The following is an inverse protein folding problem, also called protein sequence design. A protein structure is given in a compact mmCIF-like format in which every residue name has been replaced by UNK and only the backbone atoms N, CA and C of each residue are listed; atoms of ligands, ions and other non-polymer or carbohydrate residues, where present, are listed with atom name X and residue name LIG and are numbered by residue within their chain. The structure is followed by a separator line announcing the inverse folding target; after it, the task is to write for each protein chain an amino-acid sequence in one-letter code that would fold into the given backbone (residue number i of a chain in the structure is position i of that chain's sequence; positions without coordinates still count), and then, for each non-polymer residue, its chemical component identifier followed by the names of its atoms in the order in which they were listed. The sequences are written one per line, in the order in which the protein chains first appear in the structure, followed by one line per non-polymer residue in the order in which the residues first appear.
data_IF_697204226925
#
_entry.id   IF_697204226925
#
_cell.length_a   1.000
_cell.length_b   1.000
_cell.length_c   1.000
_cell.angle_alpha   90.00
_cell.angle_beta   90.00
_cell.angle_gamma   90.00
#
_symmetry.space_group_name_H-M   'P 1'
#
loop_
_entity.id
_entity.type
_entity.pdbx_description
1 polymer ?
#
# COMPACT_ATOMS: atom_id res chain seq x y z
N UNK A 1 5.99 20.91 -23.60
CA UNK A 1 4.71 21.15 -22.28
C UNK A 1 5.60 21.77 -21.41
N UNK A 2 5.60 22.90 -20.69
CA UNK A 2 6.01 23.03 -19.44
C UNK A 2 6.17 22.17 -18.13
N UNK A 3 6.56 22.65 -16.73
CA UNK A 3 6.04 22.26 -15.69
C UNK A 3 4.73 22.54 -15.54
N UNK A 4 4.67 23.76 -15.78
CA UNK A 4 3.27 24.36 -15.13
C UNK A 4 2.13 23.84 -16.08
N UNK A 5 2.40 23.26 -17.06
CA UNK A 5 1.45 22.45 -18.06
C UNK A 5 1.22 21.50 -17.75
N UNK A 6 2.38 20.88 -17.51
CA UNK A 6 2.31 19.17 -17.22
C UNK A 6 1.30 19.27 -15.81
N UNK A 7 1.76 20.02 -15.12
CA UNK A 7 1.01 19.85 -13.62
C UNK A 7 -0.68 19.95 -13.60
N UNK A 8 -0.74 21.31 -14.53
CA UNK A 8 -2.11 21.46 -14.98
C UNK A 8 -2.71 20.49 -15.79
N UNK A 9 -2.48 19.44 -16.70
CA UNK A 9 -2.97 18.67 -17.16
C UNK A 9 -3.40 17.06 -16.23
N UNK A 10 -1.96 17.16 -15.38
CA UNK A 10 -2.01 16.24 -14.03
C UNK A 10 -3.18 16.48 -13.49
N UNK A 11 -3.30 17.48 -12.81
CA UNK A 11 -4.37 17.77 -11.81
C UNK A 11 -5.60 17.68 -12.61
N UNK A 12 -5.98 18.11 -13.57
CA UNK A 12 -7.50 17.92 -14.41
C UNK A 12 -7.59 16.64 -14.42
N UNK A 13 -7.03 15.81 -14.74
CA UNK A 13 -7.06 13.78 -14.80
C UNK A 13 -7.06 13.03 -13.88
N UNK A 14 -6.57 14.17 -12.35
CA UNK A 14 -6.06 13.62 -11.37
C UNK A 14 -7.22 12.40 -10.86
N UNK A 15 -6.57 11.06 -10.32
CA UNK A 15 -7.72 10.18 -9.72
C UNK A 15 -7.91 10.30 -8.63
N UNK A 16 -9.49 10.08 -8.32
CA UNK A 16 -10.42 10.11 -6.87
C UNK A 16 -10.09 8.45 -6.40
N UNK A 17 -8.42 8.89 -5.48
CA UNK A 17 -8.10 7.79 -4.30
C UNK A 17 -9.57 7.47 -3.35
N UNK A 18 -10.21 6.00 -3.51
CA UNK A 18 -10.79 5.64 -2.27
C UNK A 18 -10.10 4.46 -1.26
N UNK A 19 -9.55 4.59 -0.10
CA UNK A 19 -9.04 4.26 0.40
C UNK A 19 -9.83 3.04 1.24
N UNK A 20 -9.14 1.75 1.46
CA UNK A 20 -10.26 0.55 2.46
C UNK A 20 -10.30 1.40 3.94
N UNK A 21 -11.28 1.62 4.70
CA UNK A 21 -11.54 1.73 5.72
C UNK A 21 -10.45 1.34 7.00
N UNK A 22 -9.64 0.13 7.13
CA UNK A 22 -8.75 0.26 7.11
C UNK A 22 -7.54 0.19 7.32
N UNK A 23 -7.39 1.16 6.12
CA UNK A 23 -6.42 1.78 5.42
C UNK A 23 -5.40 2.72 6.51
N UNK A 24 -4.13 2.53 6.96
CA UNK A 24 -3.57 3.38 7.77
C UNK A 24 -2.85 4.39 7.01
N UNK A 25 -2.11 4.08 6.16
CA UNK A 25 -1.72 4.93 5.10
C UNK A 25 -1.85 6.10 3.95
N UNK A 26 -1.47 7.28 3.54
CA UNK A 26 -1.66 7.63 2.66
C UNK A 26 -0.36 7.76 1.78
N UNK A 27 -0.58 8.12 0.55
CA UNK A 27 0.35 7.96 -0.18
C UNK A 27 1.72 9.34 0.05
N UNK A 28 2.44 8.86 0.51
CA UNK A 28 3.25 10.83 0.74
C UNK A 28 4.64 11.11 -0.14
N UNK A 29 5.26 12.01 0.17
CA UNK A 29 6.11 12.54 -0.18
C UNK A 29 7.57 11.65 0.53
N UNK A 30 8.75 11.27 -0.19
CA UNK A 30 9.68 10.34 -0.13
C UNK A 30 10.86 10.99 0.98
N UNK A 31 10.45 12.34 1.15
CA UNK A 31 12.02 13.07 1.88
C UNK A 31 11.84 12.97 3.15
N UNK A 32 10.86 12.88 4.02
CA UNK A 32 10.65 12.04 5.53
C UNK A 32 11.33 10.83 5.56
N UNK A 33 11.01 9.96 4.90
CA UNK A 33 11.47 8.78 4.82
C UNK A 33 12.87 8.47 4.15
N UNK A 34 13.39 9.32 3.11
CA UNK A 34 14.69 9.70 3.02
C UNK A 34 15.63 10.01 4.03
N UNK A 35 15.30 10.58 4.80
CA UNK A 35 15.76 11.57 5.84
C UNK A 35 15.93 10.89 7.26
N UNK A 36 15.25 9.96 7.26
CA UNK A 36 15.60 8.98 8.38
C UNK A 36 15.55 7.75 8.41
N UNK A 37 16.13 7.34 7.04
CA UNK A 37 17.00 5.98 6.01
C UNK A 37 18.27 6.44 6.39
N UNK A 38 18.73 4.62 6.18
CA UNK A 38 19.81 4.41 5.87
C UNK A 38 20.73 3.94 4.76
N UNK A 39 21.39 3.95 4.11
CA UNK A 39 21.96 3.02 2.84
C UNK A 39 22.95 1.50 3.34
N UNK A 40 22.00 0.87 3.17
CA UNK A 40 22.78 -0.80 3.57
C UNK A 40 23.35 -1.32 1.94
N UNK A 41 24.91 -2.12 2.12
CA UNK A 41 25.06 -3.15 0.86
C UNK A 41 24.04 -4.35 1.29
N UNK A 42 24.24 -5.39 0.47
CA UNK A 42 23.49 -6.01 0.25
C UNK A 42 24.13 -7.24 1.81
N UNK A 43 25.02 -6.92 2.17
CA UNK A 43 26.23 -7.50 3.06
C UNK A 43 25.31 -7.02 4.68
N UNK A 44 24.37 -6.39 4.59
CA UNK A 44 24.61 -5.58 5.40
C UNK A 44 25.22 -4.09 6.31
N UNK A 45 26.43 -4.02 5.26
CA UNK A 45 26.94 -2.69 5.45
C UNK A 45 26.21 -1.36 5.48
N UNK A 46 26.41 -0.55 6.54
CA UNK A 46 26.66 1.07 5.96
C UNK A 46 27.49 1.56 5.02
N UNK A 47 26.62 1.86 3.83
CA UNK A 47 27.41 2.81 3.00
C UNK A 47 27.87 4.24 3.40
N UNK A 48 28.81 4.31 3.07
CA UNK A 48 29.20 6.16 3.78
C UNK A 48 27.76 6.96 2.83
N UNK A 49 27.84 8.31 3.14
CA UNK A 49 26.71 9.30 3.08
C UNK A 49 25.41 9.32 3.94
N UNK A 50 25.67 8.78 4.80
CA UNK A 50 24.48 8.59 5.72
C UNK A 50 24.22 9.86 7.04
N UNK A 51 22.83 9.38 7.22
CA UNK A 51 21.90 10.41 6.88
C UNK A 51 22.50 12.09 6.00
N UNK A 52 21.02 12.43 5.82
CA UNK A 52 20.09 11.85 4.67
C UNK A 52 20.50 10.92 3.88
N UNK A 53 19.73 9.79 3.00
CA UNK A 53 20.09 8.68 2.66
C UNK A 53 20.51 9.10 0.95
N UNK A 54 20.03 10.32 0.74
CA UNK A 54 19.87 10.68 -0.70
C UNK A 54 21.45 10.84 -1.20
N UNK A 55 22.63 11.21 -0.33
CA UNK A 55 23.93 11.26 -0.61
C UNK A 55 24.77 10.31 -1.16
N UNK A 56 24.19 8.93 -0.15
CA UNK A 56 24.35 7.63 -0.31
C UNK A 56 24.08 7.00 -1.50
N UNK A 57 22.64 7.13 -1.82
CA UNK A 57 21.92 6.89 -3.24
C UNK A 57 22.50 7.53 -4.71
N UNK A 58 22.79 8.52 -4.52
CA UNK A 58 23.56 9.66 -5.35
C UNK A 58 24.74 8.53 -5.78
N UNK A 59 26.02 8.32 -4.64
CA UNK A 59 27.01 7.60 -4.84
C UNK A 59 26.86 6.03 -4.89
N UNK A 60 26.11 5.53 -4.52
CA UNK A 60 25.74 3.84 -4.91
C UNK A 60 24.55 4.05 -6.06
N UNK A 61 24.49 4.66 -7.20
CA UNK A 61 23.35 4.47 -7.59
C UNK A 61 22.81 3.46 -8.79
N UNK A 62 24.49 2.84 -8.88
CA UNK A 62 23.98 1.56 -9.68
C UNK A 62 24.58 0.22 -8.81
N UNK A 63 24.27 0.36 -7.45
CA UNK A 63 24.57 -0.78 -6.54
C UNK A 63 23.11 -1.33 -6.80
N UNK A 64 22.92 -2.26 -7.76
CA UNK A 64 21.65 -3.17 -7.63
C UNK A 64 21.24 -3.68 -6.46
N UNK A 65 22.57 -3.84 -5.02
CA UNK A 65 21.80 -5.07 -4.17
C UNK A 65 22.33 -3.63 -2.80
N UNK A 66 22.14 -2.37 -2.71
CA UNK A 66 21.60 -1.29 -2.12
C UNK A 66 20.29 -1.76 -1.28
N UNK A 67 20.17 -1.17 -0.41
CA UNK A 67 18.85 -1.37 0.03
C UNK A 67 18.91 -0.26 1.34
N UNK A 68 17.63 0.70 1.37
CA UNK A 68 17.25 1.46 2.51
C UNK A 68 16.56 0.75 3.41
N UNK A 69 17.35 1.20 4.70
CA UNK A 69 16.78 1.02 5.93
C UNK A 69 16.12 1.91 6.67
N UNK A 70 14.65 1.88 6.86
CA UNK A 70 14.09 3.10 6.93
C UNK A 70 14.20 3.82 8.60
N UNK A 71 14.00 2.56 9.39
CA UNK A 71 14.78 2.62 11.01
C UNK A 71 15.69 2.89 11.51
N UNK A 72 16.49 3.32 10.51
CA UNK A 72 18.35 3.49 10.48
C UNK A 72 19.02 1.90 10.93
N UNK A 73 19.48 2.06 11.89
CA UNK A 73 20.69 0.34 11.88
C UNK A 73 19.85 -0.77 12.76
N UNK A 74 19.03 -0.35 13.26
CA UNK A 74 18.23 -1.48 14.06
C UNK A 74 17.97 -2.50 13.45
N UNK A 75 18.75 -3.38 12.68
CA UNK A 75 17.99 -4.15 11.59
C UNK A 75 17.48 -5.59 12.51
N UNK A 76 17.42 -5.62 13.62
CA UNK A 76 17.02 -6.87 14.71
C UNK A 76 15.64 -6.34 14.64
N UNK A 77 15.06 -5.71 14.60
CA UNK A 77 13.86 -5.17 14.16
C UNK A 77 12.94 -6.77 13.93
N UNK A 78 12.04 -7.23 14.83
CA UNK A 78 10.96 -8.43 13.71
C UNK A 78 10.27 -7.47 13.07
N UNK A 79 9.60 -8.02 11.94
CA UNK A 79 8.75 -7.12 11.25
C UNK A 79 7.39 -6.56 11.94
N UNK A 80 6.75 -7.06 12.72
CA UNK A 80 5.46 -6.59 13.45
C UNK A 80 5.74 -5.40 14.39
N UNK A 81 6.80 -5.47 14.88
CA UNK A 81 7.51 -3.94 15.87
C UNK A 81 8.15 -2.85 14.80
N UNK A 82 8.71 -3.33 13.57
CA UNK A 82 9.19 -2.54 12.53
C UNK A 82 7.96 -1.74 11.93
N UNK A 83 7.14 -2.14 11.44
CA UNK A 83 5.62 -1.63 10.92
C UNK A 83 5.18 -0.92 11.97
N UNK A 84 5.06 -1.19 13.16
CA UNK A 84 4.03 -0.11 14.72
C UNK A 84 5.00 1.07 14.75
N UNK A 85 6.68 0.68 14.21
CA UNK A 85 7.34 1.72 14.53
C UNK A 85 7.56 2.85 13.33
N UNK A 86 7.73 2.04 12.02
CA UNK A 86 7.03 2.97 11.02
C UNK A 86 5.63 3.85 10.98
N UNK A 87 4.82 3.27 11.29
CA UNK A 87 3.71 3.94 11.72
C UNK A 87 3.55 5.25 12.63
N UNK A 88 4.18 4.99 13.61
CA UNK A 88 4.99 5.98 14.63
C UNK A 88 5.62 7.11 14.19
N UNK A 89 6.64 6.97 13.33
CA UNK A 89 7.49 7.85 12.61
C UNK A 89 6.77 8.53 11.37
N UNK A 90 6.42 8.25 10.47
CA UNK A 90 5.75 8.47 9.14
C UNK A 90 4.03 8.72 9.19
N UNK A 91 3.78 7.94 10.03
CA UNK A 91 2.24 7.77 10.13
C UNK A 91 1.26 8.78 11.14
N UNK A 92 2.11 9.52 11.95
CA UNK A 92 1.17 10.64 12.81
C UNK A 92 1.03 11.63 12.22
N UNK A 93 1.85 12.14 11.26
CA UNK A 93 1.29 13.53 10.26
C UNK A 93 0.52 12.97 9.19
N UNK A 94 0.06 12.24 8.93
CA UNK A 94 -0.81 11.77 7.63
C UNK A 94 -2.48 12.11 8.35
N UNK A 95 -2.67 13.21 7.62
CA UNK A 95 -3.72 13.21 6.92
C UNK A 95 -5.12 11.72 6.70
N UNK A 96 -5.98 11.16 7.42
CA UNK A 96 -6.14 10.17 6.65
C UNK A 96 -7.96 10.77 5.67
N UNK A 97 -8.25 11.93 6.22
CA UNK A 97 -9.21 12.14 5.10
C UNK A 97 -9.15 12.79 3.90
N UNK A 98 -7.62 12.61 3.56
CA UNK A 98 -7.50 13.46 2.55
C UNK A 98 -6.75 12.20 1.36
N UNK A 99 -6.34 12.18 0.49
CA UNK A 99 -5.45 11.35 -0.19
C UNK A 99 -3.90 11.74 -0.55
N UNK A 100 -3.56 11.81 0.97
CA UNK A 100 -2.09 12.43 0.43
C UNK A 100 -1.59 13.09 -0.76
N UNK A 101 -0.37 12.43 -1.18
CA UNK A 101 0.13 12.96 -2.25
C UNK A 101 0.92 11.84 -3.10
N UNK A 102 0.76 12.50 -4.35
CA UNK A 102 1.33 11.53 -5.86
C UNK A 102 2.22 12.23 -6.58
N UNK A 103 3.48 11.75 -6.96
CA UNK A 103 4.05 12.18 -7.78
C UNK A 103 3.82 11.98 -8.97
N UNK A 104 3.02 12.92 -10.19
CA UNK A 104 2.95 13.19 -11.62
C UNK A 104 3.73 13.08 -12.68
N UNK A 105 3.98 12.65 -13.55
CA UNK A 105 4.30 12.35 -14.85
C UNK A 105 3.48 12.34 -15.96
N UNK A 106 4.06 12.79 -16.96
CA UNK A 106 3.45 13.27 -18.29
C UNK A 106 4.88 12.64 -19.06
N UNK A 107 4.76 11.59 -20.09
CA UNK A 107 4.81 10.71 -21.22
C UNK A 107 4.39 10.92 -22.33
N UNK A 108 4.78 11.50 -23.51
CA UNK A 108 4.50 11.70 -24.95
C UNK A 108 4.63 10.21 -25.83
N UNK A 109 3.72 10.34 -26.49
CA UNK A 109 3.84 8.85 -27.05
C UNK A 109 3.11 8.96 -28.46
N UNK A 110 3.80 9.33 -29.43
CA UNK A 110 3.22 9.64 -30.72
C UNK A 110 2.29 10.79 -30.27
N UNK A 111 0.70 10.17 -30.70
CA UNK A 111 -0.21 11.44 -30.14
C UNK A 111 -0.73 11.45 -29.14
N UNK A 112 -0.41 10.45 -28.38
CA UNK A 112 -0.97 10.45 -26.75
C UNK A 112 0.04 10.93 -26.03
N UNK A 113 -0.81 11.07 -24.72
CA UNK A 113 0.16 11.39 -23.16
C UNK A 113 -0.23 10.55 -22.60
N UNK A 114 0.87 9.88 -21.51
CA UNK A 114 0.24 8.73 -20.71
C UNK A 114 0.80 9.50 -19.13
N UNK A 115 -0.06 9.84 -18.47
CA UNK A 115 -0.27 10.70 -17.11
C UNK A 115 -0.45 9.52 -15.84
N UNK A 116 1.00 9.71 -15.40
CA UNK A 116 1.71 8.89 -14.26
C UNK A 116 0.98 9.23 -13.20
N UNK A 117 0.89 8.26 -12.27
CA UNK A 117 0.77 8.97 -11.12
C UNK A 117 1.24 8.16 -9.95
N UNK A 118 2.38 8.31 -9.67
CA UNK A 118 3.41 6.96 -8.12
C UNK A 118 3.01 8.04 -7.14
N UNK A 119 2.37 6.23 -6.54
CA UNK A 119 2.25 6.50 -5.14
C UNK A 119 3.19 5.93 -3.89
N UNK A 120 4.10 6.81 -3.33
CA UNK A 120 4.92 6.05 -2.42
C UNK A 120 4.29 5.77 -1.02
N UNK A 121 4.38 4.61 -0.67
CA UNK A 121 3.68 4.17 0.79
C UNK A 121 5.35 3.95 1.83
N UNK A 122 5.24 4.62 2.80
CA UNK A 122 6.53 4.16 3.83
C UNK A 122 6.40 2.31 4.11
N UNK A 123 5.66 1.68 4.37
CA UNK A 123 5.20 0.40 4.80
C UNK A 123 4.06 -0.39 3.84
N UNK A 124 4.46 -1.64 3.55
CA UNK A 124 3.39 -2.35 3.27
C UNK A 124 3.08 -3.59 3.78
N UNK A 125 2.54 -3.58 4.79
CA UNK A 125 2.23 -4.37 6.22
C UNK A 125 1.62 -5.66 5.83
N UNK A 126 1.26 -5.92 4.98
CA UNK A 126 0.50 -7.37 4.29
C UNK A 126 0.30 -8.25 4.79
N UNK A 127 -0.67 -8.73 5.44
CA UNK A 127 -0.95 -10.01 6.16
C UNK A 127 -0.07 -10.94 5.80
N UNK A 128 -0.05 -11.34 4.71
CA UNK A 128 1.11 -12.02 4.59
C UNK A 128 2.63 -12.30 4.72
N UNK A 129 3.40 -12.82 5.68
CA UNK A 129 4.85 -12.35 5.78
C UNK A 129 5.12 -12.14 4.28
N UNK A 130 5.17 -13.28 3.32
CA UNK A 130 5.83 -13.01 2.08
C UNK A 130 6.00 -11.82 1.28
N UNK A 131 4.15 -10.95 1.62
CA UNK A 131 3.52 -9.96 0.61
C UNK A 131 4.82 -8.63 2.02
N UNK A 132 5.11 -9.01 3.05
CA UNK A 132 5.08 -7.40 3.58
C UNK A 132 6.43 -7.20 3.35
N UNK A 133 6.65 -5.69 3.09
CA UNK A 133 8.25 -4.84 2.58
C UNK A 133 8.03 -3.81 3.09
N UNK A 134 9.16 -2.98 3.60
CA UNK A 134 8.88 -1.71 3.69
C UNK A 134 9.02 -0.83 2.36
N UNK A 135 9.06 0.49 2.10
CA UNK A 135 8.66 0.97 0.80
C UNK A 135 7.56 0.46 -0.46
N UNK A 136 6.75 1.00 -0.75
CA UNK A 136 5.98 0.47 -1.59
C UNK A 136 5.85 1.45 -2.55
N UNK A 137 5.97 1.23 -4.09
CA UNK A 137 5.25 1.93 -5.42
C UNK A 137 3.93 1.31 -6.06
N UNK A 138 2.69 2.39 -5.73
CA UNK A 138 2.12 1.96 -6.87
C UNK A 138 2.12 2.94 -7.88
N UNK A 139 0.92 2.33 -9.16
CA UNK A 139 1.07 3.02 -10.10
C UNK A 139 -0.83 3.41 -10.49
N UNK A 140 -1.16 5.12 -10.94
CA UNK A 140 -2.42 5.01 -11.64
C UNK A 140 -1.60 5.35 -12.99
N UNK A 141 -2.01 5.15 -14.83
CA UNK A 141 -1.67 5.08 -15.56
C UNK A 141 -3.00 6.00 -16.05
N UNK A 142 -2.94 7.04 -16.71
CA UNK A 142 -3.72 7.25 -17.27
C UNK A 142 -3.90 8.08 -19.03
N UNK A 143 -4.05 7.24 -20.30
CA UNK A 143 -3.96 7.41 -21.30
C UNK A 143 -5.02 9.00 -21.72
N UNK A 144 -4.30 9.80 -22.07
CA UNK A 144 -5.13 10.98 -23.05
C UNK A 144 -4.64 11.17 -24.02
N UNK A 145 -5.40 11.52 -24.90
CA UNK A 145 -5.76 12.37 -26.33
C UNK A 145 -5.95 13.29 -26.95
N UNK A 146 -5.74 14.37 -27.68
CA UNK A 146 -6.47 15.65 -28.32
C UNK A 146 -7.61 15.20 -29.01
N UNK A 147 -8.46 15.84 -28.14
CA UNK A 147 -10.11 16.08 -28.33
C UNK A 147 -10.43 17.63 -28.57
N UNK A 148 -10.41 17.69 -29.84
CA UNK A 148 -10.06 19.15 -30.39
C UNK A 148 -9.30 20.46 -29.69
N UNK A 149 -9.91 21.51 -28.90
CA UNK A 149 -8.94 21.95 -28.45
C UNK A 149 -8.18 21.26 -27.08
N UNK A 150 -8.58 20.53 -26.28
CA UNK A 150 -8.12 19.67 -25.08
C UNK A 150 -8.17 18.53 -25.13
N UNK A 151 -7.72 17.60 -24.03
CA UNK A 151 -7.75 16.36 -23.75
C UNK A 151 -8.80 15.78 -23.22
N UNK A 152 -8.72 14.46 -23.56
CA UNK A 152 -9.68 13.61 -23.70
C UNK A 152 -9.06 12.46 -22.62
N UNK A 153 -9.57 11.67 -21.69
CA UNK A 153 -8.70 10.63 -21.52
C UNK A 153 -9.57 9.36 -21.95
N UNK A 154 -8.70 8.33 -22.74
CA UNK A 154 -8.90 7.34 -23.30
C UNK A 154 -9.03 5.81 -23.00
N UNK A 155 -8.10 5.88 -21.34
CA UNK A 155 -7.84 4.58 -20.94
C UNK A 155 -7.58 4.58 -19.81
N UNK A 156 -7.24 3.78 -18.72
CA UNK A 156 -7.11 4.03 -16.91
C UNK A 156 -6.16 2.23 -17.54
N UNK A 157 -5.28 2.54 -16.72
CA UNK A 157 -4.21 1.52 -16.45
C UNK A 157 -3.84 1.36 -15.04
N UNK A 158 -3.98 0.38 -14.27
CA UNK A 158 -4.09 0.13 -12.83
C UNK A 158 -2.64 -0.94 -12.09
N UNK A 159 -1.86 -0.95 -11.65
CA UNK A 159 -0.98 -1.82 -11.07
C UNK A 159 -1.62 -2.41 -10.00
N UNK A 160 -1.50 -4.01 -10.44
CA UNK A 160 -2.68 -5.21 -9.34
C UNK A 160 -1.18 -5.52 -9.57
N UNK A 161 -0.64 -5.37 -8.08
CA UNK A 161 0.72 -6.07 -7.72
C UNK A 161 1.59 -6.53 -9.14
N UNK A 162 1.68 -5.11 -9.74
CA UNK A 162 2.72 -5.33 -10.44
C UNK A 162 2.67 -5.90 -11.77
N UNK A 163 0.87 -5.93 -11.71
CA UNK A 163 0.12 -6.47 -13.26
C UNK A 163 -0.56 -5.55 -13.62
N UNK A 164 -0.05 -4.88 -14.51
CA UNK A 164 -1.30 -3.86 -15.49
C UNK A 164 -3.11 -4.81 -15.50
N UNK A 165 -4.05 -3.99 -15.31
CA UNK A 165 -4.85 -3.91 -15.49
C UNK A 165 -5.90 -2.46 -16.46
N UNK A 166 -6.18 -2.94 -17.24
CA UNK A 166 -6.44 -1.67 -18.26
C UNK A 166 -7.97 -1.40 -19.26
N UNK A 167 -8.36 -0.37 -18.23
CA UNK A 167 -10.14 -0.49 -19.06
C UNK A 167 -10.08 0.75 -19.93
N UNK A 168 -11.05 0.83 -20.83
CA UNK A 168 -11.29 2.03 -21.28
C UNK A 168 -12.20 3.17 -20.39
N UNK A 169 -11.87 4.36 -20.76
CA UNK A 169 -12.81 5.75 -20.37
C UNK A 169 -14.12 5.26 -21.22
N UNK A 170 -14.80 5.56 -20.18
CA UNK A 170 -16.44 5.66 -20.75
C UNK A 170 -16.66 7.41 -21.18
N UNK A 171 -17.41 7.33 -22.36
CA UNK A 171 -17.21 8.73 -22.96
C UNK A 171 -18.24 9.56 -22.14
N UNK A 172 -18.70 9.46 -20.91
CA UNK A 172 -19.44 10.45 -20.20
C UNK A 172 -18.50 10.89 -18.74
N UNK A 173 -17.04 10.18 -18.81
CA UNK A 173 -15.91 10.69 -17.59
C UNK A 173 -14.74 11.13 -18.57
N UNK A 174 -14.73 11.01 -19.95
CA UNK A 174 -13.85 11.80 -20.53
C UNK A 174 -12.82 12.72 -20.37
N UNK A 175 -13.61 13.72 -19.32
CA UNK A 175 -13.10 14.92 -18.73
C UNK A 175 -12.91 14.59 -17.62
N UNK A 176 -12.71 14.05 -16.78
CA UNK A 176 -12.04 13.66 -15.17
C UNK A 176 -10.88 12.70 -14.59
N UNK A 177 -10.57 12.43 -14.11
CA UNK A 177 -9.90 11.27 -13.52
C UNK A 177 -11.04 10.24 -12.77
N UNK A 178 -10.20 9.36 -12.82
CA UNK A 178 -11.01 8.16 -12.41
C UNK A 178 -10.88 7.46 -10.56
N UNK A 179 -12.20 6.95 -10.71
CA UNK A 179 -12.08 6.41 -9.10
C UNK A 179 -11.17 5.15 -9.60
N UNK A 180 -10.25 5.77 -8.26
CA UNK A 180 -9.46 4.16 -8.25
C UNK A 180 -9.50 3.70 -6.64
N UNK A 181 -9.66 2.12 -6.47
CA UNK A 181 -10.14 1.76 -4.73
C UNK A 181 -8.38 0.84 -4.44
N UNK A 182 -8.41 1.92 -3.38
CA UNK A 182 -6.91 1.40 -2.75
C UNK A 182 -7.13 0.22 -1.55
N UNK A 183 -6.60 -0.94 -2.14
CA UNK A 183 -6.42 -1.87 -1.05
C UNK A 183 -6.10 -2.07 0.05
N UNK A 184 -6.38 -2.31 1.63
CA UNK A 184 -5.78 -2.11 2.88
C UNK A 184 -4.12 -2.70 2.83
N UNK A 185 -3.49 -2.33 3.70
CA UNK A 185 -1.91 -2.40 3.62
C UNK A 185 -1.39 -3.16 1.92
N UNK A 186 -1.64 -3.61 1.02
CA UNK A 186 -1.19 -3.86 -0.29
C UNK A 186 -1.22 -2.51 -1.10
N UNK A 187 -1.71 -1.71 -0.97
CA UNK A 187 -1.86 -0.44 -1.53
C UNK A 187 -2.44 -0.55 -3.19
N UNK A 188 -2.66 -2.03 -3.34
CA UNK A 188 -2.79 -2.22 -5.04
C UNK A 188 -4.25 -1.82 -5.51
N UNK A 189 -4.17 -1.09 -6.55
CA UNK A 189 -5.18 -0.26 -6.88
C UNK A 189 -6.53 -0.72 -8.20
N UNK A 190 -7.21 -0.70 -7.49
CA UNK A 190 -8.20 -1.76 -8.11
C UNK A 190 -9.02 -0.54 -8.94
N UNK A 191 -10.11 -1.48 -9.87
CA UNK A 191 -11.33 -0.57 -10.59
C UNK A 191 -12.69 -0.62 -9.85
N UNK A 192 -12.49 -1.36 -8.95
CA UNK A 192 -13.84 -1.44 -8.08
C UNK A 192 -13.80 -1.41 -6.69
N UNK A 193 -14.46 -1.50 -5.89
CA UNK A 193 -14.32 -1.23 -4.08
C UNK A 193 -14.98 -2.95 -3.83
N UNK A 194 -14.27 -3.78 -3.20
CA UNK A 194 -14.87 -5.29 -2.67
C UNK A 194 -13.80 -6.21 -2.48
N UNK A 195 -13.95 -7.66 -2.29
CA UNK A 195 -12.94 -8.35 -2.50
C UNK A 195 -12.26 -8.83 -3.89
N UNK A 196 -11.01 -8.79 -3.65
CA UNK A 196 -10.13 -8.98 -5.00
C UNK A 196 -9.02 -10.44 -4.78
N UNK A 197 -9.96 -11.45 -4.60
CA UNK A 197 -9.62 -12.66 -4.51
C UNK A 197 -8.67 -13.00 -5.31
N UNK A 198 -7.27 -13.10 -4.92
CA UNK A 198 -5.93 -13.70 -5.82
C UNK A 198 -5.16 -14.48 -4.87
N UNK A 199 -3.89 -15.54 -5.13
CA UNK A 199 -3.40 -16.10 -3.95
C UNK A 199 -2.61 -15.09 -2.88
N UNK A 200 -2.73 -13.75 -2.66
CA UNK A 200 -2.45 -12.87 -1.89
C UNK A 200 -4.17 -11.97 -2.48
N UNK A 201 -4.92 -12.22 -1.13
CA UNK A 201 -5.98 -11.69 -1.38
C UNK A 201 -6.36 -9.87 -1.13
N UNK A 202 -6.72 -9.01 -1.79
CA UNK A 202 -7.09 -7.67 -1.43
C UNK A 202 -8.88 -7.57 -1.00
N UNK A 203 -8.70 -6.53 0.00
CA UNK A 203 -9.73 -5.86 0.12
C UNK A 203 -9.73 -4.09 -0.10
N UNK A 204 -11.06 -3.82 -0.84
CA UNK A 204 -10.61 -2.37 -0.54
C UNK A 204 -12.60 -2.33 -0.52
N UNK A 205 -12.57 -2.22 0.85
CA UNK A 205 -13.87 -1.35 1.01
C UNK A 205 -13.62 0.08 2.09
N UNK A 206 -14.13 1.02 1.67
CA UNK A 206 -14.10 2.03 1.95
C UNK A 206 -15.21 2.52 2.83
N UNK A 207 -16.21 1.68 3.04
CA UNK A 207 -17.17 1.93 4.41
C UNK A 207 -17.90 2.70 4.10
N UNK A 208 -18.37 3.30 3.00
CA UNK A 208 -18.91 4.88 2.83
C UNK A 208 -18.30 6.11 2.77
N UNK A 209 -17.32 5.67 2.96
CA UNK A 209 -15.92 7.00 3.29
C UNK A 209 -15.77 7.46 1.54
N UNK A 210 -15.68 9.32 1.54
CA UNK A 210 -15.59 9.16 0.16
C UNK A 210 -14.09 9.73 -0.11
N UNK A 211 -13.82 9.03 -1.84
CA UNK A 211 -12.75 9.43 -2.22
C UNK A 211 -12.01 11.27 -2.15
N UNK A 212 -11.01 11.33 -2.47
CA UNK A 212 -10.37 12.56 -2.55
C UNK A 212 -9.22 12.38 -3.52
N UNK A 213 -9.46 13.33 -4.66
CA UNK A 213 -7.82 13.52 -5.13
C UNK A 213 -6.24 13.79 -3.80
N UNK A 214 -5.47 13.04 -4.55
CA UNK A 214 -4.25 13.67 -4.27
C UNK A 214 -3.73 14.98 -4.09
N UNK A 215 -3.15 15.34 -3.45
CA UNK A 215 -1.92 16.40 -3.92
C UNK A 215 -0.91 16.03 -4.79
N UNK A 216 -0.69 16.96 -5.68
CA UNK A 216 0.64 16.17 -7.03
C UNK A 216 1.73 17.27 -6.85
N UNK A 217 2.72 16.65 -6.72
CA UNK A 217 3.86 16.84 -6.99
C UNK A 217 4.63 16.22 -8.43
N UNK A 218 5.13 16.85 -9.62
CA UNK A 218 6.31 16.36 -10.37
C UNK A 218 7.47 15.79 -10.16
N UNK A 219 7.67 14.15 -10.73
CA UNK A 219 8.28 13.61 -10.63
C UNK A 219 9.57 13.97 -11.05
N UNK A 220 10.54 13.89 -10.10
CA UNK A 220 11.85 14.64 -10.44
C UNK A 220 12.47 14.16 -11.18
N UNK A 221 12.69 14.42 -12.74
CA UNK A 221 13.34 13.55 -13.61
C UNK A 221 14.48 14.27 -13.62
N UNK A 222 14.85 15.45 -14.20
CA UNK A 222 16.20 16.04 -14.02
C UNK A 222 17.61 15.02 -13.08
N UNK A 223 18.23 14.35 -13.89
CA UNK A 223 19.33 13.43 -13.32
C UNK A 223 19.75 14.20 -12.06
N UNK A 224 20.31 15.38 -12.49
CA UNK A 224 21.55 16.27 -11.24
C UNK A 224 20.75 15.93 -10.02
N UNK A 225 19.47 16.43 -9.76
CA UNK A 225 18.68 17.16 -8.69
C UNK A 225 17.85 16.39 -7.64
N UNK A 226 17.40 15.19 -7.88
CA UNK A 226 17.12 14.10 -7.06
C UNK A 226 16.87 12.77 -7.82
N UNK A 227 18.36 12.14 -7.26
CA UNK A 227 18.76 10.72 -8.03
C UNK A 227 18.16 9.46 -7.76
N UNK A 228 17.11 9.21 -6.76
CA UNK A 228 16.04 8.45 -5.97
C UNK A 228 15.54 7.53 -6.93
N UNK A 229 14.98 8.51 -8.03
CA UNK A 229 13.99 8.03 -8.87
C UNK A 229 14.92 7.07 -9.97
N UNK A 230 15.91 6.94 -10.53
CA UNK A 230 16.98 6.53 -10.71
C UNK A 230 17.49 5.69 -10.14
N UNK A 231 17.36 5.27 -9.06
CA UNK A 231 18.65 4.56 -8.03
C UNK A 231 18.56 3.49 -8.36
N UNK A 232 19.30 2.01 -8.55
CA UNK A 232 18.89 0.87 -9.39
C UNK A 232 19.16 0.04 -7.34
N UNK A 233 18.86 0.06 -6.01
CA UNK A 233 18.79 -0.39 -4.85
C UNK A 233 16.83 -0.19 -4.95
N UNK A 234 17.25 -0.79 -3.42
CA UNK A 234 15.71 -1.55 -2.74
C UNK A 234 15.16 -0.29 -1.87
N UNK A 235 13.72 -0.23 -1.89
CA UNK A 235 13.37 1.22 -0.63
C UNK A 235 12.80 0.16 0.43
N UNK A 236 13.61 -0.85 0.68
CA UNK A 236 13.50 -1.25 2.48
C UNK A 236 14.23 -2.42 2.32
N UNK A 237 14.97 -2.82 3.02
CA UNK A 237 15.37 -4.58 3.77
C UNK A 237 14.94 -5.29 3.26
N UNK A 238 16.21 -6.19 2.34
CA UNK A 238 15.27 -7.78 1.13
C UNK A 238 15.35 -8.70 2.26
N UNK A 239 14.12 -8.94 2.81
CA UNK A 239 14.00 -9.94 3.63
C UNK A 239 14.06 -11.56 3.18
N UNK A 240 14.54 -11.32 2.09
CA UNK A 240 14.68 -12.84 1.63
C UNK A 240 13.62 -13.32 1.03
N UNK A 241 12.85 -13.37 0.30
CA UNK A 241 11.95 -13.28 -0.34
C UNK A 241 11.04 -14.93 0.53
N UNK A 242 9.67 -14.56 0.16
CA UNK A 242 8.92 -16.10 1.52
C UNK A 242 9.31 -17.60 0.73
N UNK A 243 9.41 -17.73 -0.20
CA UNK A 243 10.38 -18.92 -0.92
C UNK A 243 11.40 -19.76 0.24
N UNK A 244 12.52 -18.76 0.63
CA UNK A 244 13.45 -19.53 2.12
C UNK A 244 12.69 -19.98 3.14
N UNK A 245 11.85 -19.38 3.55
CA UNK A 245 10.82 -19.48 4.51
C UNK A 245 10.13 -20.79 4.77
N UNK A 246 8.93 -20.75 3.44
CA UNK A 246 8.32 -21.91 3.08
C UNK A 246 8.32 -22.89 3.10
N UNK A 247 9.54 -23.54 2.51
CA UNK A 247 9.58 -25.01 1.88
C UNK A 247 11.12 -25.59 2.14
N UNK A 248 11.92 -24.76 2.44
CA UNK A 248 13.55 -24.94 2.17
C UNK A 248 13.92 -25.70 0.78
N UNK A 249 13.27 -26.34 -0.08
CA UNK A 249 13.39 -26.58 -1.34
C UNK A 249 13.54 -25.07 -2.49
N UNK A 250 14.70 -25.48 -3.50
CA UNK A 250 15.65 -24.60 -4.39
C UNK A 250 14.90 -25.26 -5.49
N UNK A 251 13.67 -25.19 -5.75
CA UNK A 251 13.39 -25.77 -7.01
C UNK A 251 13.80 -24.90 -8.10
N UNK A 252 14.66 -25.23 -9.02
CA UNK A 252 15.10 -24.61 -10.37
C UNK A 252 14.28 -24.91 -11.40
N UNK A 253 13.83 -24.90 -12.38
CA UNK A 253 13.09 -23.59 -12.75
C UNK A 253 11.49 -23.46 -11.38
N UNK A 254 11.93 -22.34 -10.64
CA UNK A 254 10.59 -22.12 -9.41
C UNK A 254 9.58 -22.08 -10.70
N UNK A 255 8.55 -23.11 -10.01
CA UNK A 255 7.10 -23.16 -11.14
C UNK A 255 6.24 -21.63 -10.50
N UNK A 256 5.74 -21.20 -11.45
CA UNK A 256 4.62 -20.40 -11.23
C UNK A 256 3.02 -21.01 -10.30
N UNK A 257 3.13 -20.44 -9.32
CA UNK A 257 2.66 -19.25 -8.88
C UNK A 257 4.40 -19.29 -7.91
N UNK A 258 4.74 -20.04 -7.45
CA UNK A 258 5.74 -20.02 -6.48
C UNK A 258 6.93 -18.88 -6.60
N UNK A 259 6.74 -18.73 -8.06
CA UNK A 259 7.85 -17.56 -8.52
C UNK A 259 7.57 -15.69 -8.23
N UNK A 260 6.19 -16.06 -8.09
CA UNK A 260 5.27 -15.00 -7.42
C UNK A 260 5.64 -14.65 -6.11
N UNK A 261 5.32 -15.75 -5.28
CA UNK A 261 5.56 -15.26 -3.54
C UNK A 261 6.79 -15.64 -3.36
N UNK A 262 8.12 -15.65 -4.41
CA UNK A 262 9.45 -15.17 -3.70
C UNK A 262 9.77 -13.83 -3.93
N UNK A 263 8.83 -13.07 -5.08
CA UNK A 263 8.78 -11.89 -5.31
C UNK A 263 7.88 -11.09 -4.19
N UNK A 264 7.13 -11.39 -3.76
CA UNK A 264 6.15 -10.66 -3.12
C UNK A 264 6.76 -10.02 -1.65
N UNK A 265 7.79 -10.62 -0.99
CA UNK A 265 8.22 -9.92 0.17
C UNK A 265 9.71 -9.05 -0.15
N UNK A 266 9.70 -8.85 -1.57
CA UNK A 266 11.15 -8.05 -1.81
C UNK A 266 10.33 -6.31 -2.01
N UNK A 267 10.73 -5.35 -1.31
CA UNK A 267 10.71 -3.87 -1.27
C UNK A 267 11.14 -3.70 -3.03
N UNK A 268 9.92 -2.57 -3.58
CA UNK A 268 10.42 -2.63 -4.73
C UNK A 268 11.54 -1.80 -5.10
N UNK A 269 11.92 -1.56 -6.14
CA UNK A 269 13.02 -0.49 -6.41
C UNK A 269 12.00 0.75 -6.81
N UNK A 270 13.32 2.22 -7.31
CA UNK A 270 12.66 3.10 -7.78
C UNK A 270 11.82 3.24 -9.30
N UNK A 271 10.96 4.06 -9.67
CA UNK A 271 10.32 4.23 -10.59
C UNK A 271 10.85 3.76 -11.95
N UNK A 272 12.28 4.20 -11.97
CA UNK A 272 12.85 4.45 -12.99
C UNK A 272 13.14 2.78 -13.41
N UNK A 273 13.04 1.78 -12.32
CA UNK A 273 13.97 0.54 -12.25
C UNK A 273 12.50 -0.70 -12.15
N UNK A 274 11.30 0.31 -12.19
CA UNK A 274 10.06 -0.22 -12.45
C UNK A 274 9.79 -1.20 -13.83
N UNK A 275 10.74 -1.11 -14.81
CA UNK A 275 10.27 -2.23 -15.81
C UNK A 275 9.71 -1.65 -16.69
N UNK A 276 8.63 -2.04 -17.93
CA UNK A 276 7.75 -1.77 -17.94
C UNK A 276 7.10 -0.53 -17.99
N UNK A 277 6.28 -0.33 -16.97
CA UNK A 277 5.24 1.04 -16.27
C UNK A 277 6.67 2.13 -16.67
N UNK A 278 7.82 1.99 -16.37
CA UNK A 278 8.72 3.39 -16.18
C UNK A 278 8.83 3.57 -17.82
N UNK A 279 9.63 2.63 -18.55
CA UNK A 279 9.88 2.47 -20.09
C UNK A 279 9.06 2.19 -20.97
N UNK A 280 8.26 1.90 -20.91
CA UNK A 280 7.23 1.54 -22.47
C UNK A 280 5.24 1.67 -21.87
N UNK A 281 5.57 2.86 -21.86
CA UNK A 281 3.80 2.94 -20.81
C UNK A 281 2.68 2.23 -21.92
N UNK A 282 2.65 2.57 -23.07
CA UNK A 282 1.95 1.69 -24.15
C UNK A 282 2.02 0.09 -23.77
N UNK A 283 2.97 -0.34 -23.98
CA UNK A 283 3.17 -2.04 -23.08
C UNK A 283 2.55 -2.40 -22.01
N UNK A 284 3.05 -1.51 -20.65
CA UNK A 284 2.48 -1.36 -19.46
C UNK A 284 0.55 -1.79 -19.21
N UNK A 285 0.45 -0.45 -20.71
CA UNK A 285 -1.09 -0.91 -20.86
C UNK A 285 -2.06 -1.87 -21.65
N UNK A 286 -0.93 -2.82 -21.70
CA UNK A 286 -1.41 -3.83 -22.28
C UNK A 286 -1.13 -3.48 -23.92
N UNK A 287 -0.66 -2.81 -24.59
CA UNK A 287 -1.02 -2.34 -26.54
C UNK A 287 -0.01 -3.15 -26.94
N UNK A 288 -0.35 -3.60 -27.76
CA UNK A 288 0.59 -4.89 -28.08
C UNK A 288 1.03 -6.20 -27.94
N UNK A 289 0.49 -6.60 -26.67
CA UNK A 289 0.90 -7.56 -25.54
C UNK A 289 -0.67 -8.87 -25.76
N UNK A 290 -0.41 -9.86 -26.12
CA UNK A 290 -1.30 -11.04 -26.22
C UNK A 290 -1.10 -11.86 -24.74
N UNK A 291 -2.24 -11.99 -23.66
CA UNK A 291 -2.08 -12.49 -22.51
C UNK A 291 -1.88 -14.26 -22.94
N UNK A 292 -0.77 -14.59 -22.44
CA UNK A 292 -0.98 -16.29 -22.49
C UNK A 292 -2.45 -16.97 -21.74
N UNK A 293 -2.86 -17.90 -22.42
CA UNK A 293 -3.93 -18.43 -22.16
C UNK A 293 -4.48 -19.05 -20.47
N UNK A 294 -3.10 -19.90 -20.43
CA UNK A 294 -2.81 -20.46 -19.12
C UNK A 294 -2.83 -19.55 -17.96
N UNK A 295 -2.35 -18.04 -18.12
CA UNK A 295 -2.44 -17.17 -17.24
C UNK A 295 -3.73 -16.80 -16.73
N UNK A 296 -4.74 -16.34 -17.47
CA UNK A 296 -6.01 -15.98 -17.82
C UNK A 296 -6.73 -17.20 -16.85
N UNK A 297 -6.71 -18.47 -17.08
CA UNK A 297 -7.22 -19.46 -16.28
C UNK A 297 -6.27 -20.34 -15.40
N UNK A 298 -5.40 -19.66 -14.79
CA UNK A 298 -5.08 -19.87 -13.23
C UNK A 298 -5.35 -18.64 -12.14
N UNK A 299 -5.26 -17.45 -12.83
CA UNK A 299 -6.23 -16.32 -12.07
C UNK A 299 -8.21 -16.70 -11.86
N UNK A 300 -8.38 -16.78 -13.26
CA UNK A 300 -9.84 -17.56 -12.85
C UNK A 300 -9.98 -18.60 -11.43
N UNK A 301 -9.17 -19.52 -11.53
CA UNK A 301 -9.10 -20.48 -10.72
C UNK A 301 -8.77 -20.07 -9.04
N UNK A 302 -7.66 -19.36 -9.11
CA UNK A 302 -7.48 -18.75 -8.06
C UNK A 302 -8.40 -17.54 -7.27
N UNK A 303 -9.64 -16.70 -7.81
CA UNK A 303 -10.75 -15.93 -8.03
C UNK A 303 -11.59 -17.01 -7.51
N UNK A 304 -12.07 -18.19 -8.09
CA UNK A 304 -12.82 -19.14 -7.71
C UNK A 304 -12.98 -19.65 -6.26
N UNK A 305 -11.88 -19.64 -5.75
CA UNK A 305 -11.11 -20.67 -4.78
C UNK A 305 -11.19 -19.47 -3.71
N UNK A 306 -10.98 -18.49 -3.82
CA UNK A 306 -10.97 -17.29 -3.29
C UNK A 306 -12.69 -17.35 -2.79
N UNK A 307 -13.34 -16.75 -3.80
CA UNK A 307 -14.59 -16.72 -3.73
C UNK A 307 -15.21 -17.71 -2.97
N UNK A 308 -15.40 -19.41 -2.48
CA UNK A 308 -15.17 -20.43 -2.46
C UNK A 308 -14.75 -20.50 -0.28
N UNK A 309 -13.92 -19.40 -0.07
CA UNK A 309 -13.34 -19.48 1.29
C UNK A 309 -13.19 -18.47 1.41
N UNK A 310 -14.09 -17.08 1.13
CA UNK A 310 -14.46 -15.95 1.63
C UNK A 310 -14.73 -15.46 3.29
N UNK A 311 -14.58 -15.02 4.22
CA UNK A 311 -15.35 -14.93 5.05
C UNK A 311 -16.55 -13.74 4.75
N UNK A 312 -17.58 -13.95 5.34
CA UNK A 312 -19.01 -13.12 4.83
C UNK A 312 -19.24 -12.64 5.91
N UNK A 313 -19.06 -12.81 7.57
CA UNK A 313 -19.56 -12.04 8.26
C UNK A 313 -18.44 -11.53 9.21
N UNK A 314 -18.70 -10.46 9.67
CA UNK A 314 -17.99 -9.63 10.18
C UNK A 314 -17.57 -10.25 11.71
N UNK A 315 -16.14 -9.79 12.71
CA UNK A 315 -16.40 -10.62 13.48
C UNK A 315 -16.82 -9.88 14.96
N UNK A 316 -17.17 -10.28 15.88
CA UNK A 316 -17.70 -9.60 17.24
C UNK A 316 -16.27 -9.31 18.04
N UNK A 317 -16.31 -8.49 18.19
CA UNK A 317 -14.94 -7.27 18.48
C UNK A 317 -15.46 -6.27 19.58
N UNK A 318 -14.90 -6.65 20.62
CA UNK A 318 -15.34 -5.35 22.18
C UNK A 318 -14.15 -4.44 22.17
N UNK A 319 -13.68 -3.34 22.09
CA UNK A 319 -13.05 -2.43 22.85
C UNK A 319 -13.26 -1.74 23.41
N UNK A 320 -12.89 -1.97 25.41
CA UNK A 320 -12.68 -1.02 26.31
C UNK A 320 -11.68 -0.51 27.01
N UNK A 321 -11.84 0.66 27.77
CA UNK A 321 -10.86 0.79 28.43
C UNK A 321 -10.26 -0.27 29.65
N UNK A 322 -9.47 -0.30 30.08
CA UNK A 322 -8.40 -0.93 30.71
C UNK A 322 -8.65 -0.20 31.81
N UNK A 323 -8.76 -0.99 33.17
CA UNK A 323 -8.64 -0.14 34.62
C UNK A 323 -6.99 -0.20 34.79
N UNK A 324 -7.55 1.83 34.95
CA UNK A 324 -5.61 2.61 35.11
C UNK A 324 -4.53 1.99 35.35
N UNK A 325 -3.84 1.65 34.90
CA UNK A 325 -2.49 1.25 35.25
C UNK A 325 -1.63 2.91 35.13
N UNK A 326 -1.38 2.48 36.42
CA UNK A 326 -0.82 3.94 37.61
C UNK A 326 0.69 3.98 36.46
N UNK A 327 0.88 5.31 36.13
CA UNK A 327 2.27 5.29 35.84
C UNK A 327 2.61 5.73 34.04
N UNK A 328 2.13 5.59 33.03
CA UNK A 328 1.69 5.63 31.64
C UNK A 328 0.69 6.80 31.25
N UNK A 329 1.57 7.51 30.47
CA UNK A 329 0.90 8.34 30.12
C UNK A 329 -0.37 8.35 28.62
N UNK A 330 -0.16 6.55 28.39
CA UNK A 330 -1.12 6.51 27.37
C UNK A 330 -2.42 5.51 27.86
N UNK A 331 -3.27 5.43 27.46
CA UNK A 331 -4.35 4.77 27.81
C UNK A 331 -4.39 3.64 27.01
N UNK A 332 -4.81 2.91 28.16
CA UNK A 332 -4.79 0.89 27.84
C UNK A 332 -6.01 0.75 26.88
N UNK A 333 -6.25 -0.23 26.27
CA UNK A 333 -7.48 -1.22 25.41
C UNK A 333 -7.40 -2.25 26.08
N UNK A 334 -8.30 -2.77 26.39
CA UNK A 334 -8.77 -4.41 26.08
C UNK A 334 -9.35 -4.67 25.30
N UNK A 335 -8.79 -5.33 24.21
CA UNK A 335 -9.94 -6.16 23.16
C UNK A 335 -10.32 -7.25 23.40
N UNK A 336 -11.21 -7.56 22.77
CA UNK A 336 -11.93 -8.98 22.75
C UNK A 336 -12.64 -9.13 21.60
N UNK A 337 -12.06 -10.57 20.99
CA UNK A 337 -12.68 -10.55 20.09
C UNK A 337 -13.65 -11.87 19.99
N UNK A 338 -14.73 -12.28 19.03
CA UNK A 338 -15.27 -13.43 18.86
C UNK A 338 -15.30 -14.31 17.81
N UNK A 339 -15.07 -15.48 17.61
CA UNK A 339 -14.89 -15.93 15.94
C UNK A 339 -16.53 -16.56 15.51
N UNK A 340 -16.48 -16.25 14.01
CA UNK A 340 -17.47 -16.48 13.21
C UNK A 340 -17.48 -17.38 12.29
N UNK A 341 -17.95 -18.32 11.59
CA UNK A 341 -17.45 -19.27 10.42
C UNK A 341 -17.60 -20.63 10.65
N UNK A 342 -17.85 -21.03 9.78
CA UNK A 342 -17.31 -23.04 9.28
C UNK A 342 -15.84 -22.92 9.16
N UNK A 343 -15.43 -23.70 9.48
CA UNK A 343 -13.97 -24.18 8.73
C UNK A 343 -12.97 -23.46 8.50
N UNK A 344 -12.83 -23.39 7.19
CA UNK A 344 -12.64 -21.99 6.13
C UNK A 344 -12.92 -21.03 6.22
N UNK A 345 -13.87 -20.68 6.24
CA UNK A 345 -14.43 -19.26 6.62
C UNK A 345 -14.06 -18.61 7.92
N UNK A 346 -13.58 -19.35 8.90
CA UNK A 346 -13.89 -19.37 10.08
C UNK A 346 -12.98 -18.26 10.27
N UNK A 347 -12.93 -17.11 11.07
CA UNK A 347 -12.31 -16.02 12.16
C UNK A 347 -11.07 -16.77 12.75
N UNK A 348 -9.67 -16.46 11.79
CA UNK A 348 -8.87 -17.15 13.12
C UNK A 348 -7.58 -16.32 13.72
N UNK A 349 -8.08 -14.81 13.24
CA UNK A 349 -7.29 -13.73 14.20
C UNK A 349 -8.28 -12.33 13.52
N UNK A 350 -8.64 -11.34 14.73
CA UNK A 350 -9.16 -9.98 14.48
C UNK A 350 -8.15 -9.41 14.14
N UNK A 351 -8.18 -8.13 12.88
CA UNK A 351 -6.99 -7.15 13.37
C UNK A 351 -7.93 -5.61 13.52
N UNK A 352 -7.49 -5.14 14.64
CA UNK A 352 -8.51 -3.67 15.06
C UNK A 352 -7.25 -2.85 14.87
N UNK A 353 -7.76 -1.30 13.61
CA UNK A 353 -7.26 -0.70 13.39
C UNK A 353 -8.05 0.65 14.30
N UNK A 354 -6.87 1.38 15.12
CA UNK A 354 -7.42 2.08 15.88
C UNK A 354 -7.34 3.76 15.23
N UNK A 355 -7.91 4.42 15.42
CA UNK A 355 -7.72 5.97 15.02
C UNK A 355 -7.56 7.22 15.81
N UNK A 356 -7.40 8.65 15.41
CA UNK A 356 -7.96 9.48 16.57
C UNK A 356 -8.61 11.29 15.84
N UNK A 357 -9.92 11.03 15.86
CA UNK A 357 -10.75 12.01 15.46
C UNK A 357 -9.80 13.19 15.90
N UNK A 358 -9.12 14.23 15.49
CA UNK A 358 -8.97 15.78 16.28
C UNK A 358 -9.72 16.51 16.28
N UNK A 359 -10.27 17.85 17.21
CA UNK A 359 -10.82 18.49 17.09
C UNK A 359 -11.10 19.77 15.80
N UNK A 360 -10.17 19.45 15.35
CA UNK A 360 -10.23 20.33 13.83
C UNK A 360 -11.00 19.32 12.74
N UNK A 361 -11.39 17.95 13.19
CA UNK A 361 -12.05 17.63 12.10
C UNK A 361 -10.87 16.17 10.96
N UNK A 362 -9.31 16.48 11.44
CA UNK A 362 -8.80 15.52 10.96
C UNK A 362 -8.34 14.40 11.59
N UNK A 363 -7.85 13.19 10.81
CA UNK A 363 -7.89 11.98 10.69
C UNK A 363 -6.61 11.07 11.11
N UNK A 364 -6.60 10.83 12.38
CA UNK A 364 -4.80 10.65 12.25
C UNK A 364 -4.35 8.82 12.52
N UNK A 365 -4.06 7.96 11.84
CA UNK A 365 -3.53 6.36 12.66
C UNK A 365 -2.93 6.48 13.55
N UNK A 366 -3.46 5.64 14.35
CA UNK A 366 -2.98 5.39 15.70
C UNK A 366 -2.22 4.17 15.69
N UNK A 367 -2.43 3.11 15.09
CA UNK A 367 -1.87 1.37 15.08
C UNK A 367 -2.80 0.57 14.68
N UNK A 368 -2.53 -0.72 15.07
CA UNK A 368 -2.70 -1.66 14.32
C UNK A 368 -2.48 -2.78 15.58
N UNK A 369 -3.82 -3.82 16.28
CA UNK A 369 -3.33 -4.62 17.08
C UNK A 369 -4.40 -5.82 16.41
N UNK A 370 -3.54 -7.06 16.85
CA UNK A 370 -4.12 -8.31 16.36
C UNK A 370 -4.67 -9.29 17.44
N UNK A 371 -5.58 -9.88 17.32
CA UNK A 371 -6.18 -10.65 18.65
C UNK A 371 -6.86 -11.98 17.99
N UNK A 372 -6.47 -12.93 19.00
CA UNK A 372 -7.33 -14.62 18.30
C UNK A 372 -8.87 -14.10 18.77
N UNK A 373 -9.49 -14.53 18.41
CA UNK A 373 -10.92 -14.98 19.05
C UNK A 373 -10.79 -15.81 20.31
N UNK A 374 -11.30 -15.51 21.53
CA UNK A 374 -11.44 -15.90 22.44
C UNK A 374 -10.47 -15.43 23.28
N UNK A 375 -8.96 -14.57 22.89
CA UNK A 375 -8.24 -13.89 23.68
C UNK A 375 -8.55 -12.78 23.88
N UNK A 376 -8.31 -12.09 24.77
CA UNK A 376 -8.29 -10.50 24.98
C UNK A 376 -6.30 -10.17 24.68
N UNK A 377 -6.49 -8.97 24.12
CA UNK A 377 -5.31 -8.24 24.22
C UNK A 377 -4.84 -6.77 24.68
N UNK A 378 -4.15 -6.43 25.29
CA UNK A 378 -4.26 -4.75 25.90
C UNK A 378 -3.28 -4.03 24.59
N UNK A 379 -3.72 -3.07 24.59
CA UNK A 379 -2.64 -2.01 23.71
C UNK A 379 -2.82 -1.19 24.21
N UNK A 380 -1.55 -0.47 24.51
CA UNK A 380 -1.42 0.78 24.73
C UNK A 380 -1.11 1.65 23.92
N UNK A 381 -2.13 3.49 23.89
CA UNK A 381 -2.24 4.29 22.97
C UNK A 381 -2.16 5.74 23.37
N UNK A 382 -0.86 6.12 22.91
CA UNK A 382 -0.89 7.78 23.25
C UNK A 382 -1.83 8.42 22.13
N UNK A 383 -3.17 9.31 22.66
CA UNK A 383 -4.32 9.84 21.83
C UNK A 383 -4.08 11.39 22.83
N UNK A 384 -4.68 12.30 21.37
CA UNK A 384 -5.12 13.67 22.47
C UNK A 384 -6.57 14.00 22.12
N UNK A 385 -6.60 13.05 20.93
CA UNK A 385 -8.57 13.46 20.42
C UNK A 385 -9.28 12.36 21.00
N UNK A 386 -10.61 12.26 20.20
CA UNK A 386 -11.51 11.34 20.07
C UNK A 386 -11.13 9.67 19.58
N UNK A 387 -10.74 8.78 20.48
CA UNK A 387 -10.55 7.33 19.91
C UNK A 387 -12.03 6.93 19.02
N UNK A 388 -11.17 6.09 18.15
CA UNK A 388 -12.07 5.90 17.05
C UNK A 388 -11.52 4.73 16.73
N UNK A 389 -12.60 3.23 16.78
CA UNK A 389 -11.53 1.85 16.17
C UNK A 389 -12.45 1.41 15.39
N UNK A 390 -12.14 0.66 14.28
CA UNK A 390 -12.23 -0.56 12.89
C UNK A 390 -12.36 -1.63 12.98
N UNK A 391 -12.42 -2.78 13.15
CA UNK A 391 -11.83 -4.15 13.10
C UNK A 391 -12.73 -5.19 11.76
N UNK A 392 -11.62 -6.19 11.57
CA UNK A 392 -11.78 -7.02 10.44
C UNK A 392 -11.53 -8.70 10.98
N UNK A 393 -12.17 -9.67 10.49
CA UNK A 393 -12.05 -11.03 10.78
C UNK A 393 -10.66 -11.20 9.77
N UNK A 394 -9.74 -12.40 9.94
CA UNK A 394 -9.37 -12.94 8.86
C UNK A 394 -9.43 -14.59 8.61
N UNK A 395 -9.36 -15.24 7.79
CA UNK A 395 -9.58 -16.84 8.06
C UNK A 395 -8.35 -17.27 8.03
N UNK A 396 -8.21 -18.64 8.11
CA UNK A 396 -6.81 -19.10 7.72
C UNK A 396 -6.18 -18.84 6.58
N UNK A 397 -6.70 -18.54 5.37
CA UNK A 397 -6.26 -18.43 3.80
C UNK A 397 -5.74 -16.93 3.94
N UNK A 398 -6.12 -16.27 5.18
CA UNK A 398 -5.58 -14.53 5.36
C UNK A 398 -6.60 -13.87 4.29
N UNK A 399 -8.06 -14.49 4.24
CA UNK A 399 -9.01 -13.35 3.30
C UNK A 399 -9.76 -12.63 4.44
N UNK A 400 -9.54 -11.00 4.36
CA UNK A 400 -10.08 -10.69 5.08
C UNK A 400 -12.25 -10.04 5.17
N UNK A 401 -12.51 -10.59 6.01
CA UNK A 401 -14.36 -10.31 6.14
C UNK A 401 -14.58 -8.97 6.14
N UNK A 402 -16.00 -8.56 5.97
CA UNK A 402 -16.61 -7.95 6.39
C UNK A 402 -16.27 -6.56 7.35
N UNK A 403 -15.64 -5.16 7.36
CA UNK A 403 -14.85 -5.03 8.55
C UNK A 403 -16.47 -4.36 9.47
N UNK A 404 -15.97 -4.43 10.85
CA UNK A 404 -16.94 -3.87 11.77
C UNK A 404 -17.02 -2.22 11.30
N UNK A 405 -17.69 -1.34 11.15
CA UNK A 405 -17.62 0.24 11.09
C UNK A 405 -17.37 0.68 12.26
N UNK A 406 -17.09 2.08 12.09
CA UNK A 406 -16.64 3.11 13.21
C UNK A 406 -16.86 2.61 14.40
N UNK A 407 -16.27 2.38 15.93
CA UNK A 407 -16.80 2.67 17.06
C UNK A 407 -16.00 3.23 17.72
N UNK A 408 -16.83 3.59 19.16
CA UNK A 408 -15.97 4.36 20.37
C UNK A 408 -15.88 2.95 21.34
N UNK A 409 -14.63 3.31 21.66
CA UNK A 409 -14.42 2.41 23.12
C UNK A 409 -15.55 2.71 24.08
N UNK A 410 -15.98 1.55 24.69
CA UNK A 410 -17.29 1.36 25.34
C UNK A 410 -16.96 2.20 26.85
N UNK A 411 -17.68 2.75 27.25
CA UNK A 411 -17.36 3.38 28.56
C UNK A 411 -17.25 2.24 29.15
N UNK A 412 -16.65 1.96 30.67
CA UNK A 412 -16.86 0.96 31.62
C UNK A 412 -18.18 1.74 32.39
N UNK A 413 -19.39 1.03 32.36
CA UNK A 413 -20.42 1.04 33.12
C UNK A 413 -20.20 1.19 34.70
N UNK A 414 -20.16 2.01 35.10
CA UNK A 414 -19.99 2.42 36.05
C UNK A 414 -20.56 1.39 37.35
#
# INVERSE_FOLDING_TARGET
MSPDEQLELLRRFAPTLHFDALERWRPGLVDGYLEHSTVLDGDKHVLPGTPPAEAAMREHRHNYNAQLNPLGNDLNLNTYRRSTEMLESYGREQDLAGAGIAYGRVVPVGRAFFLQYWLFYPDNPCVLPPGRHDGDWELVQIKVEREGEGFAATQVTLAEHGKPATHPVEASRRGEGPSVFVAVDSHACYFKQGAHPALLSDVCDPAGERGAKPALALLPIAPDKRDWVHWAGRWGLDRGGGTRLAIGLHLKPTPWPLTELNKAGDSPKSPAHQGKSWRSPRVFAGEGTVRKWSTVQLQRLAHLIGYATWPKTSPRVEVRPAAEVSGTAASTYVIEAGSAGHFLRRVTFVSVAFFEQLPDGTRRGLGLQRVRPGQAGTFGIPHEGELVWRAAGYNVLRQRGNPVPDRHPQAQAQ
#
